data_IF_007189858364
#
_entry.id   IF_007189858364
#
_cell.length_a   1.000
_cell.length_b   1.000
_cell.length_c   1.000
_cell.angle_alpha   90.00
_cell.angle_beta   90.00
_cell.angle_gamma   90.00
#
_symmetry.space_group_name_H-M   'P 1'
#
loop_
_entity.id
_entity.type
_entity.pdbx_description
1 polymer ?
#
# COMPACT_ATOMS: atom_id res chain seq x y z
N UNK A 1 15.35 -25.32 -4.30
CA UNK A 1 14.58 -24.41 -5.17
C UNK A 1 13.95 -23.48 -4.53
N UNK A 2 14.52 -21.81 -4.32
CA UNK A 2 13.51 -21.24 -3.52
C UNK A 2 12.80 -20.93 -3.08
N UNK A 3 11.61 -20.58 -2.82
CA UNK A 3 9.72 -20.79 -2.72
C UNK A 3 9.37 -20.10 -3.80
N UNK A 4 8.49 -19.96 -4.55
CA UNK A 4 8.39 -19.47 -5.82
C UNK A 4 6.47 -19.71 -5.38
N UNK A 5 6.33 -18.24 -6.16
CA UNK A 5 4.97 -17.56 -5.91
C UNK A 5 4.34 -17.87 -7.11
N UNK A 6 3.36 -18.30 -7.85
CA UNK A 6 2.24 -18.67 -8.88
C UNK A 6 1.14 -17.52 -9.23
N UNK A 7 0.84 -17.04 -7.85
CA UNK A 7 -0.10 -15.76 -7.86
C UNK A 7 -0.72 -15.09 -6.40
N UNK A 8 -1.19 -14.36 -6.49
CA UNK A 8 -2.03 -13.69 -5.28
C UNK A 8 -3.22 -13.98 -5.23
N UNK A 9 -3.89 -15.04 -4.26
CA UNK A 9 -4.74 -15.16 -4.12
C UNK A 9 -5.97 -14.46 -2.79
N UNK A 10 -5.32 -13.50 -2.06
CA UNK A 10 -6.19 -12.58 -1.36
C UNK A 10 -5.51 -11.30 -0.90
N UNK A 11 -6.45 -10.63 -0.25
CA UNK A 11 -5.22 -9.28 -0.04
C UNK A 11 -6.43 -8.68 0.98
N UNK A 12 -5.92 -8.12 2.13
CA UNK A 12 -6.74 -7.53 2.97
C UNK A 12 -6.07 -6.13 3.54
N UNK A 13 -6.74 -5.65 3.47
CA UNK A 13 -6.33 -4.11 3.87
C UNK A 13 -7.07 -3.31 5.42
N UNK A 14 -6.16 -2.86 6.02
CA UNK A 14 -6.73 -2.38 7.21
C UNK A 14 -6.02 -1.12 7.64
N UNK A 15 -6.84 0.17 7.57
CA UNK A 15 -6.32 1.30 8.50
C UNK A 15 -6.79 1.32 10.06
N UNK A 16 -5.32 1.28 10.49
CA UNK A 16 -5.08 1.14 12.09
C UNK A 16 -4.53 2.77 12.79
N UNK A 17 -5.63 3.19 13.43
CA UNK A 17 -5.11 4.26 14.10
C UNK A 17 -4.10 4.24 15.22
N UNK A 18 -3.39 4.89 15.21
CA UNK A 18 -2.04 4.84 16.26
C UNK A 18 -1.29 6.19 17.00
N UNK A 19 -1.64 6.33 17.52
CA UNK A 19 -1.82 7.28 18.67
C UNK A 19 0.08 7.25 19.18
N UNK A 20 0.36 8.36 18.32
CA UNK A 20 2.08 8.82 19.53
C UNK A 20 2.07 8.90 20.39
N UNK A 21 3.04 8.59 21.32
CA UNK A 21 3.27 8.57 22.85
C UNK A 21 3.93 9.66 23.32
N UNK A 22 4.70 10.82 21.95
CA UNK A 22 4.86 11.85 22.15
C UNK A 22 4.83 12.51 20.32
N UNK A 23 4.60 13.79 19.98
CA UNK A 23 3.92 14.48 19.08
C UNK A 23 5.34 14.24 18.20
N UNK A 24 5.10 14.28 16.79
CA UNK A 24 6.64 14.02 16.27
C UNK A 24 6.29 15.29 15.11
N UNK A 25 7.28 16.24 15.07
CA UNK A 25 7.55 17.48 14.02
C UNK A 25 8.11 16.98 12.83
N UNK A 26 7.46 17.40 12.13
CA UNK A 26 7.51 17.29 10.35
C UNK A 26 7.70 18.39 9.96
N UNK A 27 8.59 19.07 9.53
CA UNK A 27 8.74 20.52 8.51
C UNK A 27 7.49 21.74 9.99
N UNK A 28 6.42 22.37 9.65
CA UNK A 28 5.78 23.35 10.23
C UNK A 28 4.77 22.16 10.81
N UNK A 29 4.77 21.25 9.99
CA UNK A 29 3.21 19.87 11.05
C UNK A 29 4.02 19.19 12.01
N UNK A 30 3.07 18.88 13.11
CA UNK A 30 2.92 18.23 14.31
C UNK A 30 1.76 17.13 13.90
N UNK A 31 2.31 15.76 14.61
CA UNK A 31 1.86 14.68 14.19
C UNK A 31 1.58 14.32 15.31
N UNK A 32 0.22 13.92 16.47
CA UNK A 32 0.19 13.33 16.69
C UNK A 32 -1.02 12.10 17.10
N UNK A 33 -0.61 11.61 15.97
CA UNK A 33 -1.37 10.51 15.47
C UNK A 33 -1.29 9.70 13.62
N UNK A 34 -0.72 8.67 13.87
CA UNK A 34 -0.44 8.41 12.49
C UNK A 34 -1.75 7.18 11.92
N UNK A 35 -2.46 6.83 10.93
CA UNK A 35 -3.00 5.78 10.21
C UNK A 35 -1.57 4.80 9.61
N UNK A 36 -1.64 3.54 10.11
CA UNK A 36 -1.29 2.49 9.68
C UNK A 36 -2.25 1.47 8.51
N UNK A 37 -1.02 1.71 7.32
CA UNK A 37 -1.92 0.92 6.73
C UNK A 37 -1.29 -0.58 6.79
N UNK A 38 -2.24 -1.73 7.37
CA UNK A 38 -1.97 -3.13 7.26
C UNK A 38 -2.10 -4.14 6.48
N UNK A 39 -1.32 -5.08 5.65
CA UNK A 39 -2.02 -5.94 4.67
C UNK A 39 -1.29 -7.49 5.14
N UNK A 40 -2.74 -8.01 4.13
CA UNK A 40 -2.40 -9.42 4.31
C UNK A 40 -2.46 -9.48 3.29
N UNK A 41 -1.16 -10.49 2.58
CA UNK A 41 -1.28 -10.87 1.84
C UNK A 41 -1.32 -12.66 1.36
N UNK A 42 -2.60 -13.49 0.91
CA UNK A 42 -2.31 -14.34 0.25
C UNK A 42 -1.50 -14.76 -0.63
N UNK A 43 -1.18 -15.82 -0.95
CA UNK A 43 -0.29 -16.26 -2.24
C UNK A 43 -0.66 -17.89 -2.54
N UNK A 44 -0.09 -18.24 -3.56
CA UNK A 44 -0.29 -19.98 -4.11
C UNK A 44 0.43 -19.98 -4.64
N UNK A 45 1.33 -21.47 -4.35
CA UNK A 45 2.47 -21.94 -5.96
C UNK A 45 1.78 -22.58 -6.25
N UNK A 46 2.97 -23.39 -7.55
CA UNK A 46 1.79 -23.82 -8.42
C UNK A 46 1.61 -25.08 -8.45
N UNK A 47 1.45 -25.92 -7.27
CA UNK A 47 0.96 -27.09 -6.28
C UNK A 47 -0.26 -26.69 -5.56
N UNK A 48 -0.52 -25.41 -5.91
CA UNK A 48 -2.08 -25.33 -4.78
C UNK A 48 -2.07 -24.84 -3.23
N UNK A 49 -0.82 -25.12 -2.99
CA UNK A 49 -0.32 -24.37 -1.18
C UNK A 49 -0.67 -22.80 -1.12
N UNK A 50 -1.13 -22.76 -0.08
CA UNK A 50 -1.31 -21.07 0.27
C UNK A 50 -0.40 -20.79 1.39
N UNK A 51 0.30 -19.67 1.32
CA UNK A 51 0.19 -19.10 2.25
C UNK A 51 0.03 -17.53 2.72
N UNK A 52 0.24 -16.91 3.87
CA UNK A 52 -0.08 -15.51 3.86
C UNK A 52 0.91 -14.57 4.69
N UNK A 53 1.41 -14.08 4.52
CA UNK A 53 2.34 -12.79 4.61
C UNK A 53 1.92 -11.40 4.84
N UNK A 54 2.13 -11.03 6.13
CA UNK A 54 2.14 -9.23 6.74
C UNK A 54 2.48 -8.56 6.54
N UNK A 55 2.33 -7.13 6.29
CA UNK A 55 3.28 -5.91 6.03
C UNK A 55 2.43 -4.64 6.45
N UNK A 56 3.10 -3.72 7.05
CA UNK A 56 2.70 -2.69 7.44
C UNK A 56 3.33 -1.21 6.95
N UNK A 57 3.13 -0.63 7.26
CA UNK A 57 3.50 1.05 6.86
C UNK A 57 2.96 2.07 7.44
N UNK A 58 3.41 2.76 8.15
CA UNK A 58 2.76 4.30 8.50
C UNK A 58 2.40 5.12 7.14
N UNK A 59 0.96 5.91 7.39
CA UNK A 59 0.54 6.47 6.18
C UNK A 59 0.93 8.30 6.58
N UNK A 60 2.05 8.58 6.19
CA UNK A 60 3.24 9.49 6.68
C UNK A 60 3.04 10.70 5.87
N UNK A 61 1.50 11.35 5.60
CA UNK A 61 1.28 12.25 4.43
C UNK A 61 2.14 13.74 4.88
N UNK A 62 2.77 13.62 5.85
CA UNK A 62 3.68 15.06 5.98
C UNK A 62 4.72 14.85 5.08
N UNK A 63 5.24 13.80 5.11
CA UNK A 63 6.50 13.33 4.44
C UNK A 63 6.40 13.07 3.16
N UNK A 64 5.46 12.00 3.21
CA UNK A 64 5.41 11.51 1.19
C UNK A 64 4.76 12.44 0.25
N UNK A 65 3.70 13.38 1.25
CA UNK A 65 3.07 14.57 -0.08
C UNK A 65 3.42 15.73 0.81
N UNK A 66 4.53 16.39 0.88
CA UNK A 66 4.78 17.89 1.43
C UNK A 66 3.76 18.49 0.55
N UNK A 67 2.75 19.27 0.93
CA UNK A 67 2.35 20.43 0.20
C UNK A 67 1.37 21.32 1.02
N UNK A 68 1.33 22.47 0.31
CA UNK A 68 -0.01 23.35 1.29
C UNK A 68 -1.60 23.06 1.40
N UNK A 69 -1.48 21.78 0.75
CA UNK A 69 -3.15 21.43 1.10
C UNK A 69 -3.26 21.09 2.83
N UNK A 70 -4.74 21.29 3.10
CA UNK A 70 -5.29 20.66 4.16
C UNK A 70 -4.66 18.78 4.48
N UNK A 71 -4.43 18.69 5.64
CA UNK A 71 -4.18 17.08 5.99
C UNK A 71 -4.88 15.97 5.57
N UNK A 72 -6.16 16.38 5.90
CA UNK A 72 -7.37 15.54 5.69
C UNK A 72 -7.62 15.11 3.91
N UNK A 73 -7.73 15.76 3.47
CA UNK A 73 -8.03 15.19 2.10
C UNK A 73 -6.49 14.66 1.05
N UNK A 74 -5.66 14.99 1.61
CA UNK A 74 -4.21 13.92 1.24
C UNK A 74 -4.40 12.91 1.89
N UNK A 75 -4.59 12.95 3.11
CA UNK A 75 -4.97 11.57 3.95
C UNK A 75 -5.79 10.65 3.21
N UNK A 76 -7.36 11.42 2.90
CA UNK A 76 -8.00 10.63 2.07
C UNK A 76 -7.99 9.98 0.74
N UNK A 77 -6.91 10.73 0.23
CA UNK A 77 -6.31 10.45 -0.92
C UNK A 77 -5.38 9.03 -0.70
N UNK A 78 -4.45 9.18 -0.05
CA UNK A 78 -3.32 8.51 0.28
C UNK A 78 -3.88 6.97 0.42
N UNK A 79 -5.46 6.58 1.64
CA UNK A 79 -5.86 5.87 1.70
C UNK A 79 -6.53 5.16 0.78
N UNK A 80 -7.18 6.25 -0.37
CA UNK A 80 -7.99 5.95 -1.57
C UNK A 80 -6.68 5.26 -2.41
N UNK A 81 -5.82 6.11 -2.76
CA UNK A 81 -4.52 4.95 -3.26
C UNK A 81 -3.98 3.65 -2.84
N UNK A 82 -4.21 3.49 -1.64
CA UNK A 82 -3.90 1.73 -1.00
C UNK A 82 -4.90 1.12 -1.03
N UNK A 83 -6.40 1.46 -1.40
CA UNK A 83 -7.57 0.75 -1.42
C UNK A 83 -7.19 0.45 -3.19
N UNK A 84 -6.46 1.23 -3.92
CA UNK A 84 -6.42 0.69 -5.45
C UNK A 84 -5.34 -0.23 -5.86
N UNK A 85 -4.48 0.03 -4.82
CA UNK A 85 -2.93 -1.09 -4.63
C UNK A 85 -3.44 -2.34 -4.34
N UNK A 86 -4.53 -2.41 -3.09
CA UNK A 86 -4.58 -3.39 -2.94
C UNK A 86 -5.11 -4.69 -4.25
N UNK A 87 -6.38 -3.64 -4.57
CA UNK A 87 -6.90 -4.31 -5.69
C UNK A 87 -6.13 -4.41 -7.11
N UNK A 88 -5.40 -4.02 -7.48
CA UNK A 88 -4.02 -3.86 -8.43
C UNK A 88 -3.31 -5.26 -8.12
N UNK A 89 -3.32 -5.75 -6.62
CA UNK A 89 -2.22 -7.04 -6.35
C UNK A 89 -3.18 -8.33 -6.38
N UNK A 90 -4.34 -8.26 -6.73
CA UNK A 90 -5.61 -9.21 -7.35
C UNK A 90 -4.63 -9.55 -8.79
N UNK A 91 -4.61 -8.91 -9.21
CA UNK A 91 -4.35 -8.62 -10.99
C UNK A 91 -2.81 -9.40 -11.43
N UNK A 92 -3.22 -10.22 -12.38
CA UNK A 92 -1.96 -11.63 -13.18
C UNK A 92 -0.78 -10.83 -13.23
N UNK A 93 0.16 -11.08 -12.31
CA UNK A 93 1.47 -10.43 -12.77
C UNK A 93 2.62 -11.93 -12.65
N UNK A 94 3.34 -11.60 -13.70
CA UNK A 94 4.99 -13.04 -13.74
C UNK A 94 4.99 -13.67 -12.20
N UNK A 95 4.53 -14.93 -12.07
CA UNK A 95 5.18 -16.03 -11.07
C UNK A 95 6.59 -15.56 -10.59
N UNK A 96 7.00 -15.89 -10.47
CA UNK A 96 8.29 -15.39 -9.48
C UNK A 96 8.35 -15.71 -7.93
N UNK A 97 9.69 -15.25 -7.53
CA UNK A 97 10.35 -14.40 -5.95
C UNK A 97 9.61 -13.87 -5.69
N UNK A 98 9.36 -14.14 -4.42
CA UNK A 98 8.13 -12.06 -3.87
C UNK A 98 8.89 -11.18 -4.14
N UNK A 99 10.55 -10.48 -4.05
CA UNK A 99 10.90 -9.76 -4.40
C UNK A 99 10.78 -9.04 -6.00
N UNK A 100 10.72 -10.44 -6.93
CA UNK A 100 10.72 -10.10 -8.53
C UNK A 100 9.09 -9.47 -8.42
N UNK A 101 8.47 -10.61 -8.16
CA UNK A 101 6.90 -10.03 -8.11
C UNK A 101 6.91 -8.35 -7.67
N UNK A 102 6.88 -8.12 -6.79
CA UNK A 102 7.04 -6.65 -5.74
C UNK A 102 7.87 -6.07 -6.89
N UNK A 103 9.12 -6.03 -7.95
CA UNK A 103 9.44 -5.52 -8.91
C UNK A 103 8.43 -5.14 -10.03
N UNK A 104 7.71 -6.07 -10.36
CA UNK A 104 7.02 -6.18 -11.63
C UNK A 104 5.55 -5.62 -11.32
N UNK A 105 4.99 -5.55 -9.70
CA UNK A 105 4.28 -4.72 -9.46
C UNK A 105 4.52 -2.78 -9.25
N UNK A 106 5.58 -2.76 -9.07
CA UNK A 106 5.88 -1.24 -9.03
C UNK A 106 6.52 -0.64 -10.10
N UNK A 107 6.85 -1.50 -11.36
CA UNK A 107 6.91 -0.92 -13.03
C UNK A 107 5.70 -1.23 -13.77
N UNK A 108 4.80 -1.93 -13.53
CA UNK A 108 3.78 -2.42 -14.53
C UNK A 108 2.09 -1.87 -13.49
N UNK A 109 1.98 -2.00 -12.40
CA UNK A 109 1.10 -1.87 -11.70
C UNK A 109 0.37 -0.34 -10.89
N UNK A 110 1.70 -0.08 -10.43
CA UNK A 110 2.13 1.33 -9.20
C UNK A 110 1.84 2.54 -10.34
N UNK A 111 2.31 2.57 -11.26
CA UNK A 111 1.64 3.78 -12.44
C UNK A 111 0.32 3.86 -12.69
N UNK A 112 -0.29 3.15 -12.91
CA UNK A 112 -1.47 3.04 -13.24
C UNK A 112 -1.91 3.21 -12.20
N UNK A 113 -2.54 2.70 -11.10
CA UNK A 113 -3.35 3.12 -10.30
C UNK A 113 -2.77 4.29 -9.31
N UNK A 114 -1.81 5.03 -9.53
CA UNK A 114 -1.11 6.58 -9.16
C UNK A 114 -2.58 7.45 -10.17
N UNK A 115 -2.32 6.59 -11.55
CA UNK A 115 -2.71 8.07 -12.52
C UNK A 115 -4.39 7.75 -12.51
N UNK A 116 -5.03 6.80 -11.83
CA UNK A 116 -6.33 6.46 -11.65
C UNK A 116 -6.73 6.91 -10.47
N UNK A 117 -5.96 7.50 -9.18
CA UNK A 117 -6.20 7.98 -8.50
C UNK A 117 -6.18 9.36 -8.38
N UNK A 118 -5.13 10.34 -9.51
CA UNK A 118 -4.90 11.45 -9.74
C UNK A 118 -6.22 12.01 -10.45
N UNK A 119 -6.84 11.46 -11.83
CA UNK A 119 -7.39 11.10 -12.15
C UNK A 119 -8.75 11.50 -11.53
N UNK A 120 -9.15 10.59 -10.07
CA UNK A 120 -10.37 10.73 -9.64
C UNK A 120 -9.95 11.91 -8.75
N UNK A 121 -9.34 12.39 -8.30
CA UNK A 121 -8.82 13.56 -7.39
C UNK A 121 -9.01 14.82 -8.35
N UNK A 122 -9.21 15.05 -9.37
CA UNK A 122 -9.39 16.12 -10.01
C UNK A 122 -11.03 16.60 -10.91
N UNK A 123 -11.44 15.52 -10.33
CA UNK A 123 -12.96 15.31 -10.73
C UNK A 123 -13.58 16.66 -9.38
#
# INVERSE_FOLDING_TARGET
MPPRIHRIVGVRLYFLPVQTRVPLKFGPETLHSVTCARVALRVADDQGNEAEGWGETPLSVQWVWPSSLPYEPRHDALKQLCRQLAGAWLEPLTPGHALEMGAAFLEQRLPEARDRCNQALAR
#
